data_IF_961819624655
#
_entry.id   IF_961819624655
#
_cell.length_a   1.000
_cell.length_b   1.000
_cell.length_c   1.000
_cell.angle_alpha   90.00
_cell.angle_beta   90.00
_cell.angle_gamma   90.00
#
_symmetry.space_group_name_H-M   'P 1'
#
loop_
_entity.id
_entity.type
_entity.pdbx_description
1 polymer ?
#
# COMPACT_ATOMS: atom_id res chain seq x y z
N UNK A 1 23.92 9.33 -11.52
CA UNK A 1 25.15 8.07 -11.94
C UNK A 1 25.00 7.19 -11.43
N UNK A 2 25.03 7.37 -10.07
CA UNK A 2 25.33 6.11 -9.24
C UNK A 2 23.63 5.36 -9.29
N UNK A 3 22.57 5.41 -9.59
CA UNK A 3 21.78 4.70 -9.57
C UNK A 3 21.38 3.35 -10.54
N UNK A 4 21.96 4.06 -11.61
CA UNK A 4 22.08 2.69 -12.52
C UNK A 4 22.58 1.60 -12.18
N UNK A 5 23.82 2.00 -11.27
CA UNK A 5 24.77 0.88 -10.49
C UNK A 5 24.27 0.17 -9.52
N UNK A 6 23.29 0.52 -8.90
CA UNK A 6 22.82 0.22 -7.53
C UNK A 6 21.44 -0.50 -8.28
N UNK A 7 20.64 -0.27 -9.00
CA UNK A 7 19.94 -1.60 -9.87
C UNK A 7 19.81 -2.42 -10.47
N UNK A 8 21.18 -2.39 -11.16
CA UNK A 8 22.26 -3.52 -11.52
C UNK A 8 22.44 -4.50 -10.60
N UNK A 9 23.43 -4.08 -9.10
CA UNK A 9 23.38 -4.71 -8.37
C UNK A 9 22.04 -5.17 -7.15
N UNK A 10 21.38 -4.80 -7.12
CA UNK A 10 19.89 -5.32 -6.77
C UNK A 10 19.35 -6.27 -7.33
N UNK A 11 19.19 -6.26 -8.76
CA UNK A 11 18.45 -7.10 -9.61
C UNK A 11 19.43 -8.22 -9.80
N UNK A 12 20.87 -7.95 -9.81
CA UNK A 12 21.80 -9.05 -9.49
C UNK A 12 21.65 -9.82 -8.32
N UNK A 13 21.44 -9.40 -6.98
CA UNK A 13 21.15 -9.68 -5.62
C UNK A 13 20.03 -10.83 -5.83
N UNK A 14 18.54 -9.89 -6.32
CA UNK A 14 17.54 -10.99 -6.19
C UNK A 14 17.67 -12.03 -7.57
N UNK A 15 18.26 -11.94 -8.53
CA UNK A 15 18.17 -13.45 -9.04
C UNK A 15 18.89 -14.04 -8.75
N UNK A 16 20.10 -13.75 -7.61
CA UNK A 16 20.89 -14.88 -7.23
C UNK A 16 20.28 -15.60 -6.19
N UNK A 17 19.58 -14.38 -5.42
CA UNK A 17 18.48 -15.21 -4.05
C UNK A 17 17.55 -16.38 -5.04
N UNK A 18 16.59 -15.51 -5.88
CA UNK A 18 16.13 -16.49 -6.48
C UNK A 18 16.80 -18.19 -7.23
N UNK A 19 17.34 -17.96 -7.84
CA UNK A 19 18.40 -19.13 -7.88
C UNK A 19 18.68 -20.33 -7.39
N UNK A 20 18.95 -19.45 -5.40
CA UNK A 20 19.17 -20.51 -4.26
C UNK A 20 17.92 -20.48 -3.94
N UNK A 21 17.05 -20.22 -3.89
CA UNK A 21 15.89 -20.64 -3.47
C UNK A 21 15.00 -21.78 -4.91
N UNK A 22 15.28 -21.58 -5.42
CA UNK A 22 14.57 -22.46 -6.75
C UNK A 22 15.65 -23.95 -6.70
N UNK A 23 16.67 -23.71 -6.38
CA UNK A 23 17.93 -24.98 -6.02
C UNK A 23 17.07 -26.00 -4.78
N UNK A 24 15.82 -25.30 -3.93
CA UNK A 24 15.79 -26.24 -3.23
C UNK A 24 13.87 -26.85 -3.60
N UNK A 25 13.61 -26.40 -4.45
CA UNK A 25 12.28 -27.21 -4.91
C UNK A 25 11.91 -27.81 -5.74
N UNK A 26 11.12 -28.76 -5.42
CA UNK A 26 11.19 -30.36 -5.92
C UNK A 26 10.44 -30.32 -7.24
N UNK A 27 9.31 -29.68 -7.52
CA UNK A 27 8.71 -29.38 -8.88
C UNK A 27 9.69 -28.94 -9.97
N UNK A 28 9.98 -29.82 -10.74
CA UNK A 28 11.24 -29.27 -11.76
C UNK A 28 10.56 -28.52 -13.20
N UNK A 29 9.72 -28.46 -13.27
CA UNK A 29 8.71 -27.32 -13.71
C UNK A 29 8.91 -26.13 -13.42
N UNK A 30 8.60 -25.93 -12.10
CA UNK A 30 8.05 -24.37 -11.34
C UNK A 30 9.68 -23.94 -11.00
N UNK A 31 10.31 -24.63 -10.45
CA UNK A 31 11.86 -24.35 -10.71
C UNK A 31 12.72 -23.95 -11.59
N UNK A 32 12.25 -24.59 -12.91
CA UNK A 32 12.87 -24.40 -14.79
C UNK A 32 12.44 -22.35 -14.85
N UNK A 33 10.74 -22.59 -14.31
CA UNK A 33 9.99 -20.87 -14.71
C UNK A 33 10.53 -19.89 -14.00
N UNK A 34 11.43 -20.39 -12.39
CA UNK A 34 11.44 -19.45 -11.52
C UNK A 34 12.99 -18.91 -12.35
N UNK A 35 13.83 -19.48 -12.13
CA UNK A 35 15.27 -19.80 -12.53
C UNK A 35 14.80 -18.85 -13.97
N UNK A 36 14.18 -18.80 -15.27
CA UNK A 36 13.81 -18.38 -16.20
C UNK A 36 13.68 -16.52 -15.75
N UNK A 37 12.70 -16.94 -15.52
CA UNK A 37 12.33 -15.79 -14.76
C UNK A 37 13.25 -14.35 -14.11
N UNK A 38 13.66 -15.09 -13.17
CA UNK A 38 15.40 -14.73 -12.56
C UNK A 38 16.07 -14.41 -13.91
N UNK A 39 16.57 -14.91 -14.66
CA UNK A 39 17.29 -14.45 -16.10
C UNK A 39 17.10 -13.28 -16.69
N UNK A 40 15.38 -13.35 -17.06
CA UNK A 40 14.45 -12.47 -17.15
C UNK A 40 14.30 -11.25 -16.79
N UNK A 41 14.53 -11.10 -15.64
CA UNK A 41 14.70 -9.71 -15.01
C UNK A 41 16.20 -9.28 -14.89
N UNK A 42 17.12 -9.96 -14.84
CA UNK A 42 18.59 -9.58 -15.17
C UNK A 42 18.86 -8.97 -16.73
N UNK A 43 17.95 -9.90 -17.94
CA UNK A 43 17.99 -9.36 -19.13
C UNK A 43 17.26 -7.65 -19.17
N UNK A 44 15.68 -7.61 -19.01
CA UNK A 44 15.00 -6.66 -18.66
C UNK A 44 14.44 -6.26 -17.84
N UNK A 45 14.80 -5.22 -17.06
CA UNK A 45 14.37 -4.41 -15.81
C UNK A 45 13.03 -3.70 -16.04
N UNK A 46 12.31 -4.15 -15.97
CA UNK A 46 10.52 -3.89 -16.70
C UNK A 46 9.65 -4.24 -15.80
N UNK A 47 8.37 -3.40 -15.43
CA UNK A 47 7.47 -4.17 -14.64
C UNK A 47 6.87 -5.27 -14.59
N UNK A 48 6.60 -5.73 -15.96
CA UNK A 48 6.23 -7.01 -16.08
C UNK A 48 6.65 -8.51 -16.08
N UNK A 49 8.34 -8.41 -16.04
CA UNK A 49 9.17 -9.05 -15.58
C UNK A 49 9.32 -9.56 -14.22
N UNK A 50 9.20 -8.13 -12.98
CA UNK A 50 9.12 -8.07 -11.92
C UNK A 50 7.67 -8.44 -11.34
N UNK A 51 6.45 -8.35 -11.88
CA UNK A 51 5.42 -8.70 -11.63
C UNK A 51 5.48 -10.38 -12.11
N UNK A 52 5.57 -11.13 -12.71
CA UNK A 52 6.12 -12.33 -13.42
C UNK A 52 6.67 -13.15 -12.47
N UNK A 53 7.53 -12.85 -12.17
CA UNK A 53 8.54 -13.27 -10.73
C UNK A 53 7.74 -13.32 -9.95
N UNK A 54 7.30 -12.71 -9.04
CA UNK A 54 6.86 -12.46 -7.59
C UNK A 54 5.40 -13.39 -7.64
N UNK A 55 4.33 -13.45 -8.93
CA UNK A 55 3.70 -14.25 -9.25
C UNK A 55 4.05 -16.09 -9.10
N UNK A 56 5.14 -16.15 -9.80
CA UNK A 56 5.60 -17.57 -9.44
C UNK A 56 5.93 -17.68 -8.29
N UNK A 57 6.98 -16.89 -7.35
CA UNK A 57 7.47 -16.92 -5.85
C UNK A 57 6.19 -16.79 -4.99
N UNK A 58 5.04 -16.19 -5.10
CA UNK A 58 3.75 -16.77 -4.51
C UNK A 58 2.87 -18.11 -4.72
N UNK A 59 3.18 -18.55 -6.34
CA UNK A 59 2.52 -19.76 -6.84
C UNK A 59 3.53 -20.77 -5.35
N UNK A 60 5.20 -20.70 -5.77
CA UNK A 60 5.90 -21.62 -4.83
C UNK A 60 5.76 -21.82 -3.35
N UNK A 61 5.60 -20.03 -2.79
CA UNK A 61 5.18 -20.63 -1.14
C UNK A 61 3.72 -21.29 -1.00
N UNK A 62 2.56 -21.08 -2.12
CA UNK A 62 1.32 -21.56 -1.80
C UNK A 62 1.49 -22.82 -2.12
N UNK A 63 2.64 -23.44 -2.81
CA UNK A 63 2.81 -25.31 -3.07
C UNK A 63 3.27 -25.37 -1.41
N UNK A 64 4.24 -24.53 -0.33
CA UNK A 64 4.77 -25.23 0.50
C UNK A 64 6.61 -25.12 -0.15
N UNK A 65 6.93 -25.47 -1.34
CA UNK A 65 8.28 -25.11 -2.26
C UNK A 65 9.03 -24.23 -1.84
N UNK A 66 8.72 -23.08 -1.02
CA UNK A 66 9.76 -22.22 -0.87
C UNK A 66 9.11 -21.60 0.79
N UNK A 67 9.45 -21.47 2.00
CA UNK A 67 9.36 -21.30 3.22
C UNK A 67 8.99 -19.02 3.06
N UNK A 68 8.15 -19.53 4.28
CA UNK A 68 7.29 -18.31 4.07
C UNK A 68 8.65 -16.71 4.29
N UNK A 69 9.59 -17.16 5.01
CA UNK A 69 10.66 -15.96 4.93
C UNK A 69 11.24 -15.80 3.93
N UNK A 70 11.31 -16.75 2.86
CA UNK A 70 12.51 -15.96 1.79
C UNK A 70 11.57 -15.74 1.25
N UNK A 71 10.05 -16.26 1.18
CA UNK A 71 9.47 -15.33 0.23
C UNK A 71 8.86 -14.06 0.65
N UNK A 72 8.58 -13.89 1.92
CA UNK A 72 8.83 -12.37 2.42
C UNK A 72 9.98 -11.45 2.02
N UNK A 73 11.12 -12.03 2.07
CA UNK A 73 12.63 -11.09 1.78
C UNK A 73 12.40 -10.98 0.47
N UNK A 74 12.42 -11.84 -0.48
CA UNK A 74 12.41 -11.36 -2.02
C UNK A 74 10.95 -10.66 -2.44
N UNK A 75 9.97 -10.54 -1.94
CA UNK A 75 8.93 -9.52 -2.78
C UNK A 75 9.16 -8.25 -1.66
N UNK A 76 9.78 -8.03 -0.54
CA UNK A 76 10.42 -7.06 -0.12
C UNK A 76 11.63 -6.69 -1.34
N UNK A 77 12.20 -7.12 -1.73
CA UNK A 77 13.61 -6.73 -2.59
C UNK A 77 13.03 -6.23 -3.88
N UNK A 78 12.26 -7.12 -4.49
CA UNK A 78 11.28 -7.14 -5.36
C UNK A 78 10.55 -5.89 -5.47
N UNK A 79 10.20 -4.86 -4.30
CA UNK A 79 9.39 -3.80 -4.13
C UNK A 79 10.02 -2.84 -4.36
N UNK A 80 11.15 -2.62 -3.80
CA UNK A 80 12.35 -1.93 -3.58
C UNK A 80 12.93 -1.67 -4.89
N UNK A 81 12.84 -2.60 -5.47
CA UNK A 81 12.99 -2.62 -7.41
C UNK A 81 12.24 -1.69 -8.15
N UNK A 82 10.77 -2.26 -7.84
CA UNK A 82 9.74 -1.24 -7.97
C UNK A 82 9.84 0.05 -7.92
N UNK A 83 10.27 0.49 -6.89
CA UNK A 83 10.06 1.88 -6.36
C UNK A 83 10.96 2.72 -7.21
N UNK A 84 12.40 2.11 -7.24
CA UNK A 84 13.63 2.89 -8.08
C UNK A 84 13.52 2.75 -9.20
N UNK A 85 12.68 2.00 -10.14
CA UNK A 85 12.37 1.58 -11.15
C UNK A 85 11.38 3.13 -11.64
N UNK A 86 10.14 3.69 -10.75
CA UNK A 86 9.52 4.42 -10.73
C UNK A 86 10.11 5.41 -10.56
N UNK A 87 10.97 5.88 -9.37
CA UNK A 87 11.77 7.23 -9.21
C UNK A 87 13.09 7.28 -10.93
N UNK A 88 13.50 6.00 -11.29
CA UNK A 88 14.49 6.71 -12.82
C UNK A 88 13.27 7.00 -14.10
N UNK A 89 11.99 6.62 -13.99
CA UNK A 89 11.27 6.76 -15.36
C UNK A 89 10.78 8.47 -14.78
N UNK A 90 10.46 8.93 -13.06
CA UNK A 90 10.17 10.06 -13.25
C UNK A 90 10.87 11.34 -13.23
N UNK A 91 12.24 11.08 -12.57
CA UNK A 91 13.46 11.74 -13.46
C UNK A 91 13.76 11.71 -15.19
N UNK A 92 13.35 11.45 -16.37
CA UNK A 92 13.54 11.22 -17.04
C UNK A 92 12.31 11.94 -17.83
N UNK A 93 11.32 11.69 -17.38
CA UNK A 93 10.19 12.67 -18.31
C UNK A 93 10.32 14.40 -17.64
N UNK A 94 11.23 14.87 -18.98
CA UNK A 94 10.54 16.38 -19.57
C UNK A 94 9.33 16.63 -19.26
N UNK A 95 8.98 17.82 -18.55
CA UNK A 95 7.95 18.95 -18.26
C UNK A 95 7.32 18.71 -19.99
N UNK A 96 6.61 18.26 -20.23
CA UNK A 96 6.34 18.48 -21.63
C UNK A 96 4.79 19.27 -21.60
N UNK A 97 4.83 20.68 -21.47
CA UNK A 97 3.75 21.15 -21.56
C UNK A 97 2.60 20.90 -22.46
N UNK A 98 1.84 20.31 -21.79
CA UNK A 98 0.77 19.91 -23.10
C UNK A 98 -0.57 21.07 -23.19
N UNK A 99 0.01 22.12 -22.44
CA UNK A 99 -0.85 23.51 -22.81
C UNK A 99 -0.93 23.60 -23.90
N UNK A 100 0.09 23.84 -25.20
CA UNK A 100 -0.01 23.79 -26.23
C UNK A 100 -0.85 22.85 -26.78
N UNK A 101 -0.92 22.23 -27.10
CA UNK A 101 -1.83 20.74 -27.46
C UNK A 101 -2.97 21.10 -27.53
N UNK A 102 -3.95 21.92 -26.28
CA UNK A 102 -5.14 21.75 -26.65
C UNK A 102 -5.96 23.22 -26.86
N UNK A 103 -4.95 24.30 -27.60
CA UNK A 103 -5.06 25.82 -27.77
C UNK A 103 -5.54 25.76 -29.05
N UNK A 104 -5.47 24.86 -30.24
CA UNK A 104 -5.38 24.84 -31.72
C UNK A 104 -6.63 24.47 -31.97
N UNK A 105 -8.09 23.36 -31.30
CA UNK A 105 -9.27 23.20 -32.08
C UNK A 105 -10.25 23.44 -31.13
N UNK A 106 -10.80 24.17 -31.20
CA UNK A 106 -12.00 24.59 -30.47
C UNK A 106 -13.30 24.56 -31.71
N UNK A 107 -13.43 23.74 -32.43
CA UNK A 107 -14.69 23.29 -33.02
C UNK A 107 -15.38 22.86 -31.93
N UNK A 108 -16.35 23.57 -31.58
CA UNK A 108 -17.43 23.85 -30.86
C UNK A 108 -18.08 22.09 -31.12
N UNK A 109 -18.41 21.01 -30.27
CA UNK A 109 -18.94 19.86 -30.49
C UNK A 109 -19.86 20.20 -30.36
N UNK A 110 -21.18 19.57 -31.17
CA UNK A 110 -22.42 19.49 -30.78
C UNK A 110 -23.36 18.81 -30.06
N UNK A 111 -22.38 18.72 -29.10
CA UNK A 111 -22.80 17.64 -28.01
C UNK A 111 -22.50 18.69 -26.51
N UNK A 112 -23.43 19.64 -26.35
CA UNK A 112 -22.84 20.20 -24.81
C UNK A 112 -23.79 19.21 -23.47
N UNK A 113 -22.67 18.31 -23.42
CA UNK A 113 -23.17 17.65 -22.20
C UNK A 113 -22.31 18.96 -21.26
N UNK A 114 -23.17 19.40 -20.53
CA UNK A 114 -22.92 20.31 -19.19
C UNK A 114 -21.76 19.28 -18.33
N UNK A 115 -20.54 19.27 -18.56
CA UNK A 115 -20.14 19.30 -17.95
C UNK A 115 -19.19 20.45 -16.84
N UNK A 116 -19.93 20.78 -16.11
CA UNK A 116 -19.61 21.60 -14.83
C UNK A 116 -18.31 21.50 -14.53
N UNK A 117 -16.91 22.46 -14.93
CA UNK A 117 -16.26 22.66 -14.53
C UNK A 117 -16.46 23.09 -12.92
N UNK A 118 -16.17 22.23 -12.28
CA UNK A 118 -16.40 22.53 -11.01
C UNK A 118 -14.95 22.71 -10.18
N UNK A 119 -14.18 23.84 -10.68
CA UNK A 119 -13.94 24.94 -9.47
C UNK A 119 -15.32 25.18 -8.32
N UNK A 120 -15.77 23.63 -7.70
CA UNK A 120 -16.35 23.68 -6.24
C UNK A 120 -15.53 24.14 -5.55
N UNK A 121 -15.52 24.96 -4.93
CA UNK A 121 -15.50 25.53 -3.78
C UNK A 121 -16.09 24.63 -3.09
N UNK A 122 -15.57 24.38 -1.75
CA UNK A 122 -16.13 23.03 -0.37
C UNK A 122 -17.52 23.60 -0.04
N UNK A 123 -18.19 23.86 -0.61
CA UNK A 123 -20.06 24.68 -0.45
C UNK A 123 -20.11 23.28 -0.18
N UNK A 124 -20.57 22.48 0.79
CA UNK A 124 -21.78 21.71 1.39
C UNK A 124 -22.85 21.22 0.39
N UNK A 125 -22.74 21.18 -0.60
CA UNK A 125 -24.25 20.45 -0.74
C UNK A 125 -24.84 19.67 0.38
N UNK A 126 -25.87 20.30 0.22
CA UNK A 126 -26.96 19.72 1.07
C UNK A 126 -27.36 18.33 0.44
N UNK A 127 -27.42 17.05 1.47
CA UNK A 127 -27.36 15.86 0.77
C UNK A 127 -29.08 15.64 -0.07
N UNK A 128 -28.72 15.10 -1.09
CA UNK A 128 -30.05 14.65 -1.21
C UNK A 128 -31.09 14.11 -0.48
N UNK A 129 -32.61 14.08 -0.23
CA UNK A 129 -33.12 13.56 0.41
C UNK A 129 -33.03 12.14 1.11
N UNK A 130 -32.67 11.47 0.09
CA UNK A 130 -31.82 10.06 -0.02
C UNK A 130 -31.05 9.56 0.69
N UNK A 131 -29.99 10.85 0.66
CA UNK A 131 -28.26 10.91 1.10
C UNK A 131 -28.96 11.53 2.98
N UNK A 132 -29.78 11.61 2.86
CA UNK A 132 -30.10 11.98 4.34
C UNK A 132 -30.61 10.66 5.05
N UNK A 133 -31.34 10.13 4.78
CA UNK A 133 -32.04 8.69 5.34
C UNK A 133 -31.18 7.94 5.43
N UNK A 134 -30.38 7.74 4.13
CA UNK A 134 -28.78 6.45 4.36
C UNK A 134 -28.18 6.97 5.08
N UNK A 135 -27.96 8.29 6.03
CA UNK A 135 -27.26 9.01 6.85
C UNK A 135 -27.52 8.79 8.20
N UNK A 136 -28.83 8.88 8.23
CA UNK A 136 -29.79 8.62 9.44
C UNK A 136 -30.14 7.31 9.55
N UNK A 137 -29.73 6.36 8.70
CA UNK A 137 -29.74 5.06 8.90
C UNK A 137 -28.42 4.32 9.67
N UNK A 138 -27.55 5.15 8.78
CA UNK A 138 -26.29 4.31 9.61
C UNK A 138 -25.51 5.14 10.83
N UNK A 139 -26.33 6.43 11.44
CA UNK A 139 -26.06 6.95 12.55
C UNK A 139 -27.10 5.81 13.69
N UNK A 140 -28.05 4.78 12.97
CA UNK A 140 -28.53 3.78 13.86
C UNK A 140 -27.85 2.72 13.85
N UNK A 141 -26.60 2.49 13.63
CA UNK A 141 -25.71 1.35 13.62
C UNK A 141 -24.32 2.15 14.53
N UNK A 142 -24.21 2.14 15.54
CA UNK A 142 -22.64 2.78 16.21
C UNK A 142 -21.64 1.60 15.17
N UNK A 143 -21.41 1.92 13.94
CA UNK A 143 -19.73 2.05 12.85
C UNK A 143 -19.94 0.72 12.69
N UNK A 144 -21.43 -0.13 12.89
CA UNK A 144 -21.66 -1.51 12.19
C UNK A 144 -22.16 -1.62 11.01
N UNK A 145 -22.59 -0.68 9.99
CA UNK A 145 -23.50 -0.43 9.25
C UNK A 145 -22.57 -1.47 7.69
N UNK A 146 -23.31 -2.57 7.51
CA UNK A 146 -22.76 -3.03 6.52
C UNK A 146 -23.16 -2.65 4.67
N UNK A 147 -22.84 -2.49 3.95
CA UNK A 147 -23.69 -2.09 2.30
C UNK A 147 -24.64 -2.95 2.25
N UNK A 148 -24.53 -4.53 3.05
CA UNK A 148 -25.81 -5.78 2.55
C UNK A 148 -26.62 -5.14 3.55
N UNK A 149 -27.03 -4.36 4.66
CA UNK A 149 -27.54 -3.92 5.23
C UNK A 149 -28.27 -3.12 5.00
N UNK A 150 -27.98 -1.41 3.99
CA UNK A 150 -28.21 -0.80 3.49
C UNK A 150 -28.60 -1.26 2.27
N UNK A 151 -28.34 -2.53 1.50
CA UNK A 151 -29.26 -2.69 0.31
C UNK A 151 -30.34 -3.80 0.49
N UNK A 152 -30.67 -4.01 1.78
CA UNK A 152 -31.59 -4.90 2.13
C UNK A 152 -32.72 -3.88 2.57
N UNK A 153 -32.59 -2.70 3.33
CA UNK A 153 -33.13 -1.40 3.91
C UNK A 153 -33.87 -0.58 2.48
N UNK A 154 -32.88 -0.46 1.56
CA UNK A 154 -32.88 0.29 -0.28
C UNK A 154 -33.23 -0.50 -0.87
N UNK A 155 -34.14 -1.30 -0.99
CA UNK A 155 -34.19 -2.52 -2.25
C UNK A 155 -34.74 -1.76 -3.14
N UNK A 156 -35.73 -0.66 -3.18
CA UNK A 156 -36.02 -0.07 -4.59
C UNK A 156 -34.59 1.07 -5.00
N UNK A 157 -33.37 0.96 -4.86
CA UNK A 157 -32.21 1.20 -5.19
C UNK A 157 -31.01 0.65 -5.38
N UNK A 158 -30.69 0.07 -6.78
CA UNK A 158 -29.38 -0.52 -7.17
C UNK A 158 -28.50 -0.61 -6.08
N UNK A 159 -27.62 -1.54 -6.14
CA UNK A 159 -26.34 -1.29 -5.46
C UNK A 159 -25.50 -0.80 -6.06
N UNK A 160 -25.43 -0.32 -7.14
CA UNK A 160 -24.80 0.80 -7.96
C UNK A 160 -25.20 2.07 -7.55
N UNK A 161 -26.11 2.37 -7.55
CA UNK A 161 -26.87 3.95 -7.32
C UNK A 161 -26.37 4.06 -5.33
N UNK A 162 -26.24 3.07 -4.38
CA UNK A 162 -26.24 2.89 -3.40
C UNK A 162 -24.60 3.33 -3.25
N UNK A 163 -23.82 2.77 -4.06
CA UNK A 163 -22.31 2.65 -4.09
C UNK A 163 -21.92 4.23 -4.20
N UNK A 164 -22.65 4.89 -5.38
CA UNK A 164 -22.11 6.38 -5.89
C UNK A 164 -22.61 7.21 -4.73
N UNK A 165 -23.97 6.94 -4.13
CA UNK A 165 -24.30 8.00 -2.93
C UNK A 165 -23.14 7.65 -1.69
N UNK A 166 -23.23 6.76 -1.16
CA UNK A 166 -22.29 6.58 -0.54
C UNK A 166 -20.60 6.98 -0.19
N UNK A 167 -20.33 6.93 -1.75
CA UNK A 167 -18.86 7.35 -2.33
C UNK A 167 -19.26 9.16 -1.94
N UNK A 168 -20.14 9.38 -2.60
CA UNK A 168 -20.14 10.74 -2.11
C UNK A 168 -20.22 11.53 -0.76
N UNK A 169 -21.17 10.27 0.07
CA UNK A 169 -21.10 11.30 1.44
C UNK A 169 -19.58 10.82 2.46
N UNK A 170 -18.93 9.91 1.50
CA UNK A 170 -17.91 9.49 2.12
C UNK A 170 -16.80 11.10 1.55
N UNK A 171 -16.73 11.17 0.54
CA UNK A 171 -16.05 12.42 0.02
C UNK A 171 -16.61 13.46 0.31
N UNK A 172 -17.39 13.83 0.99
CA UNK A 172 -18.31 14.96 1.28
C UNK A 172 -17.87 15.03 3.04
N UNK A 173 -17.11 13.71 3.66
CA UNK A 173 -16.57 13.62 5.64
C UNK A 173 -17.65 13.81 5.90
N UNK A 174 -19.05 12.63 5.25
CA UNK A 174 -20.07 12.76 6.54
C UNK A 174 -19.89 11.20 6.97
N UNK A 175 -19.72 10.75 6.09
CA UNK A 175 -19.33 8.79 6.54
C UNK A 175 -17.72 8.15 6.47
N UNK A 176 -17.58 7.45 7.45
CA UNK A 176 -16.26 7.06 7.28
C UNK A 176 -16.31 5.45 6.85
N UNK A 177 -15.29 5.05 6.15
CA UNK A 177 -15.35 3.41 5.81
C UNK A 177 -14.11 3.06 6.70
N UNK A 178 -14.39 2.09 7.66
CA UNK A 178 -13.52 1.43 8.82
C UNK A 178 -13.53 -0.01 8.33
N UNK A 179 -12.25 -0.60 7.92
CA UNK A 179 -11.88 -1.61 7.55
C UNK A 179 -11.26 -1.96 6.05
N UNK A 180 -10.56 -3.18 5.97
CA UNK A 180 -9.93 -2.99 4.54
C UNK A 180 -10.79 -3.61 3.74
N UNK A 181 -10.16 -2.93 1.99
CA UNK A 181 -11.38 -3.39 1.15
C UNK A 181 -11.57 -4.36 0.60
N UNK A 182 -13.08 -4.71 0.69
CA UNK A 182 -13.71 -6.21 0.67
C UNK A 182 -14.85 -6.21 1.81
N UNK A 183 -15.32 -7.12 1.67
CA UNK A 183 -16.82 -7.51 2.51
C UNK A 183 -16.73 -6.95 3.85
N UNK A 184 -15.70 -7.34 4.12
CA UNK A 184 -15.46 -6.88 5.97
C UNK A 184 -15.50 -5.24 6.05
N UNK A 185 -16.08 -4.57 5.42
CA UNK A 185 -15.63 -3.02 5.26
C UNK A 185 -17.10 -2.65 5.93
N UNK A 186 -17.08 -1.73 6.99
CA UNK A 186 -18.31 -0.82 7.60
C UNK A 186 -18.16 0.38 7.64
N UNK A 187 -19.60 0.67 7.89
CA UNK A 187 -19.73 2.39 7.64
C UNK A 187 -20.12 2.86 8.69
N UNK A 188 -19.78 3.98 8.98
CA UNK A 188 -19.75 5.12 10.50
C UNK A 188 -20.06 6.08 9.91
N UNK A 189 -21.07 6.91 10.61
CA UNK A 189 -21.45 8.11 10.23
C UNK A 189 -20.67 8.85 11.13
N UNK A 190 -19.83 10.28 10.67
CA UNK A 190 -19.08 11.12 11.80
C UNK A 190 -20.13 12.13 12.44
N UNK A 191 -19.91 12.43 13.28
CA UNK A 191 -20.64 13.14 14.09
C UNK A 191 -20.21 14.47 14.01
N UNK A 192 -21.19 15.50 13.61
CA UNK A 192 -20.94 17.07 13.06
C UNK A 192 -20.12 17.48 14.83
N UNK A 193 -18.84 17.73 14.78
CA UNK A 193 -18.10 17.94 15.92
C UNK A 193 -16.52 17.48 15.87
N UNK A 194 -16.52 16.41 15.31
CA UNK A 194 -15.10 15.76 15.35
C UNK A 194 -14.22 15.89 13.67
N UNK A 195 -13.88 17.29 13.84
CA UNK A 195 -12.42 17.56 12.70
C UNK A 195 -11.48 17.71 13.60
N UNK A 196 -10.82 16.73 14.03
CA UNK A 196 -9.39 16.67 14.11
C UNK A 196 -9.38 15.48 14.72
N UNK A 197 -7.83 14.78 13.91
CA UNK A 197 -7.31 13.55 14.02
C UNK A 197 -8.18 12.61 12.96
N UNK A 198 -7.41 11.98 12.15
CA UNK A 198 -6.74 11.01 11.40
C UNK A 198 -6.05 11.78 9.82
N UNK A 199 -5.25 12.72 10.55
CA UNK A 199 -3.36 12.42 9.92
C UNK A 199 -2.70 12.34 10.60
N UNK A 200 -1.19 11.23 9.98
CA UNK A 200 -0.11 11.67 10.80
C UNK A 200 -0.14 10.21 12.00
N UNK A 201 0.06 9.22 12.10
CA UNK A 201 0.62 8.58 12.49
C UNK A 201 1.28 7.00 11.67
N UNK A 202 2.71 7.72 11.12
CA UNK A 202 4.39 6.93 11.23
C UNK A 202 4.85 7.56 11.30
N UNK A 203 5.94 7.60 12.53
CA UNK A 203 7.11 8.27 12.89
C UNK A 203 7.41 8.08 14.39
N UNK A 204 7.39 6.82 14.75
CA UNK A 204 7.70 6.52 15.98
C UNK A 204 9.38 6.13 16.10
N UNK A 205 10.25 7.16 16.39
CA UNK A 205 11.43 7.21 16.36
C UNK A 205 11.72 7.47 18.40
N UNK A 206 11.96 6.76 18.73
CA UNK A 206 12.15 6.70 20.15
C UNK A 206 13.74 7.48 20.67
N UNK A 207 13.47 8.17 21.37
CA UNK A 207 14.80 9.18 21.77
C UNK A 207 14.32 9.37 23.08
N UNK A 208 14.46 8.68 24.29
CA UNK A 208 14.70 8.79 25.37
C UNK A 208 16.04 9.26 25.41
N UNK A 209 16.32 10.28 25.71
CA UNK A 209 16.91 11.50 26.56
C UNK A 209 17.04 11.32 27.83
N UNK A 210 17.70 10.15 28.78
CA UNK A 210 17.78 10.45 30.49
C UNK A 210 18.52 11.14 30.50
N UNK A 211 18.04 12.17 31.58
CA UNK A 211 19.27 13.24 31.73
C UNK A 211 20.05 12.03 33.43
N UNK A 212 21.38 12.12 33.01
CA UNK A 212 22.19 11.97 34.59
C UNK A 212 23.03 12.84 34.76
N UNK A 213 22.75 13.50 36.11
CA UNK A 213 23.28 14.37 36.61
C UNK A 213 24.56 13.73 37.12
N UNK A 214 26.16 14.50 37.63
CA UNK A 214 26.94 13.66 37.65
C UNK A 214 27.28 13.59 39.58
N UNK A 215 27.78 12.77 40.12
CA UNK A 215 28.98 12.54 41.24
C UNK A 215 27.98 11.29 42.17
N UNK A 216 29.19 10.82 42.34
CA UNK A 216 30.06 10.43 43.26
C UNK A 216 30.46 8.66 43.24
N UNK A 217 32.31 9.18 43.01
CA UNK A 217 33.10 8.08 43.56
C UNK A 217 33.03 7.14 44.91
N UNK A 218 32.91 6.05 44.42
CA UNK A 218 33.15 5.31 45.51
C UNK A 218 33.59 3.58 44.63
N UNK A 219 35.09 3.67 45.12
CA UNK A 219 36.02 2.21 44.68
C UNK A 219 35.16 1.65 45.07
N UNK A 220 35.35 -0.24 45.05
CA UNK A 220 36.21 -1.30 45.69
C UNK A 220 36.08 -2.65 44.34
N UNK A 221 37.15 -3.61 44.40
CA UNK A 221 37.34 -4.42 43.72
C UNK A 221 36.61 -5.82 44.02
N UNK A 222 37.01 -6.57 43.15
CA UNK A 222 36.67 -8.17 43.43
C UNK A 222 36.54 -8.97 42.43
N UNK A 223 37.36 -9.73 40.94
CA UNK A 223 37.44 -10.67 40.62
C UNK A 223 37.63 -11.79 41.21
N UNK A 224 36.37 -12.66 41.17
CA UNK A 224 36.55 -14.13 41.28
C UNK A 224 35.99 -15.18 40.55
N UNK A 225 36.33 -15.18 39.16
CA UNK A 225 36.29 -16.19 38.16
C UNK A 225 36.41 -17.49 38.85
N UNK A 226 35.49 -18.48 38.53
CA UNK A 226 35.13 -19.79 39.22
C UNK A 226 35.38 -20.81 37.56
N UNK A 227 36.52 -21.13 37.23
CA UNK A 227 36.26 -22.05 35.99
C UNK A 227 35.95 -23.66 36.75
N UNK A 228 35.55 -24.00 36.69
CA UNK A 228 35.66 -25.58 36.85
C UNK A 228 36.06 -26.52 35.95
N UNK A 229 36.51 -27.10 35.56
CA UNK A 229 37.73 -28.08 34.58
C UNK A 229 37.40 -29.62 35.41
N UNK A 230 36.79 -30.21 34.22
CA UNK A 230 36.99 -31.69 34.52
C UNK A 230 37.60 -32.93 35.74
N UNK A 231 36.85 -34.00 35.55
CA UNK A 231 37.39 -35.08 36.45
C UNK A 231 37.09 -36.20 35.39
N UNK A 232 39.07 -37.03 35.20
CA UNK A 232 38.80 -37.84 34.37
C UNK A 232 38.89 -38.35 32.97
#
# INVERSE_FOLDING_TARGET
>A
MFRNSYIAELVHDISFAVFRVSALIEHAFLRKELEMSAVELSTYVDESSIHKLERLINLANSLEEISDINTSVLNRELANLKELLVAEYMEEMPDEDISGMFEKNSQELPFKKEISNGNETRSGKEPSKRQTEILEFIRQFDGNCRMSDLATRFGEVSKRTLRNDISSLIREGRIERIGSRGPYSYLKAIKEGGRDTIYNKEGEQDNDHVNIEEGSTILLSGPKVGIFDTFE
#
